data_IF_057707847065
#
_entry.id   IF_057707847065
#
_cell.length_a   1.000
_cell.length_b   1.000
_cell.length_c   1.000
_cell.angle_alpha   90.00
_cell.angle_beta   90.00
_cell.angle_gamma   90.00
#
_symmetry.space_group_name_H-M   'P 1'
#
loop_
_entity.id
_entity.type
_entity.pdbx_description
1 polymer ?
#
# COMPACT_ATOMS: atom_id res chain seq x y z
N UNK A 1 9.93 18.65 4.05
CA UNK A 1 10.64 18.18 5.61
C UNK A 1 9.58 17.00 5.11
N UNK A 2 9.95 15.74 5.73
CA UNK A 2 9.69 14.55 5.58
C UNK A 2 8.29 14.23 6.40
N UNK A 3 7.14 14.16 5.38
CA UNK A 3 5.92 13.96 6.08
C UNK A 3 5.86 12.67 7.35
N UNK A 4 5.30 12.93 8.21
CA UNK A 4 5.31 12.02 9.63
C UNK A 4 4.11 11.68 9.88
N UNK A 5 3.83 9.88 8.99
CA UNK A 5 2.32 9.85 9.00
C UNK A 5 2.62 8.52 9.90
N UNK A 6 1.69 8.11 10.94
CA UNK A 6 1.62 7.27 12.15
C UNK A 6 0.79 5.86 11.14
N UNK A 7 1.41 4.77 10.98
CA UNK A 7 1.03 3.95 10.01
C UNK A 7 0.56 2.68 11.02
N UNK A 8 1.07 3.04 12.41
CA UNK A 8 1.24 1.72 13.15
C UNK A 8 -0.97 1.75 13.86
N UNK A 9 -1.22 2.71 13.59
CA UNK A 9 -2.66 2.89 13.53
C UNK A 9 -3.77 2.26 12.64
N UNK A 10 -3.25 2.25 11.42
CA UNK A 10 -4.10 1.47 10.02
C UNK A 10 -4.00 0.38 10.09
N UNK A 11 -3.43 -0.39 11.04
CA UNK A 11 -3.92 -1.99 10.90
C UNK A 11 -4.82 -2.78 11.03
N UNK A 12 -5.90 -1.89 10.79
CA UNK A 12 -7.19 -2.70 11.17
C UNK A 12 -8.12 -2.71 9.46
N UNK A 13 -7.82 -3.58 8.90
CA UNK A 13 -8.49 -4.35 7.81
C UNK A 13 -9.59 -4.83 7.30
N UNK A 14 -10.56 -4.18 8.64
CA UNK A 14 -11.88 -4.70 8.17
C UNK A 14 -12.65 -4.22 6.28
N UNK A 15 -12.22 -3.02 6.17
CA UNK A 15 -12.71 -1.95 5.23
C UNK A 15 -12.04 -2.56 4.04
N UNK A 16 -10.58 -3.19 4.23
CA UNK A 16 -10.10 -3.51 2.57
C UNK A 16 -10.78 -5.29 2.45
N UNK A 17 -11.94 -5.82 2.78
CA UNK A 17 -12.32 -6.60 2.52
C UNK A 17 -13.21 -6.63 1.40
N UNK A 18 -13.70 -5.04 0.95
CA UNK A 18 -14.61 -5.06 -0.12
C UNK A 18 -14.16 -4.56 -1.08
N UNK A 19 -14.05 -3.19 -1.14
CA UNK A 19 -13.56 -2.91 -2.56
C UNK A 19 -13.48 -1.02 -2.02
N UNK A 20 -12.21 -0.25 -2.88
CA UNK A 20 -12.09 0.56 -2.70
C UNK A 20 -12.63 1.97 -2.23
N UNK A 21 -13.93 1.70 -3.20
CA UNK A 21 -14.51 2.77 -2.52
C UNK A 21 -15.01 3.12 -1.28
N UNK A 22 -15.30 1.47 -0.36
CA UNK A 22 -15.05 1.73 0.80
C UNK A 22 -14.40 1.98 1.65
N UNK A 23 -12.52 1.58 1.42
CA UNK A 23 -11.53 2.49 1.81
C UNK A 23 -11.79 3.98 2.15
N UNK A 24 -11.88 4.51 0.86
CA UNK A 24 -12.08 5.93 0.82
C UNK A 24 -12.86 6.82 1.52
N UNK A 25 -14.20 6.06 2.05
CA UNK A 25 -15.15 6.37 2.62
C UNK A 25 -14.51 6.13 4.25
N UNK A 26 -13.26 6.15 4.30
CA UNK A 26 -13.09 5.31 5.77
C UNK A 26 -12.10 6.82 6.68
N UNK A 27 -11.71 6.68 7.74
CA UNK A 27 -10.67 7.72 8.32
C UNK A 27 -9.61 7.42 8.07
N UNK A 28 -9.32 6.18 7.24
CA UNK A 28 -7.94 5.71 6.72
C UNK A 28 -6.95 6.46 6.53
N UNK A 29 -5.82 6.82 6.70
CA UNK A 29 -4.82 7.45 7.04
C UNK A 29 -5.23 8.81 6.72
N UNK A 30 -5.65 8.97 8.25
CA UNK A 30 -6.49 10.41 8.80
C UNK A 30 -5.28 11.79 8.53
N UNK A 31 -4.07 11.45 9.37
CA UNK A 31 -3.08 12.32 9.76
C UNK A 31 -2.33 12.26 8.00
N UNK A 32 -2.79 11.67 6.97
CA UNK A 32 -1.89 11.97 5.60
C UNK A 32 -2.88 13.18 5.44
N UNK A 33 -2.11 14.03 4.45
CA UNK A 33 -2.74 15.25 3.23
C UNK A 33 -3.86 14.49 2.38
N UNK A 34 -4.78 15.07 1.95
CA UNK A 34 -6.11 14.63 0.99
C UNK A 34 -5.13 14.43 -0.13
N UNK A 35 -4.33 14.59 -0.68
CA UNK A 35 -3.63 13.70 -1.72
C UNK A 35 -2.89 12.97 -1.77
N UNK A 36 -2.03 12.58 -0.35
CA UNK A 36 -1.59 11.74 -0.15
C UNK A 36 -2.21 10.65 0.52
N UNK A 37 -2.99 10.56 0.91
CA UNK A 37 -4.17 9.79 1.47
C UNK A 37 -4.81 8.73 0.35
N UNK A 38 -5.21 9.61 -0.43
CA UNK A 38 -5.76 9.20 -2.02
C UNK A 38 -4.54 8.26 -2.74
N UNK A 39 -3.41 8.70 -2.58
CA UNK A 39 -2.42 7.85 -3.02
C UNK A 39 -2.07 6.39 -2.46
N UNK A 40 -2.51 6.62 -1.02
CA UNK A 40 -1.81 5.58 -0.38
C UNK A 40 -3.02 4.33 -0.23
N UNK A 41 -4.27 4.84 -0.87
CA UNK A 41 -5.79 4.04 -0.81
C UNK A 41 -5.44 3.80 -2.45
N UNK A 42 -4.74 3.70 -3.21
CA UNK A 42 -4.91 3.42 -4.54
C UNK A 42 -3.40 2.63 -4.56
N UNK A 43 -2.03 2.46 -3.62
CA UNK A 43 -0.72 2.05 -3.35
C UNK A 43 -1.44 0.75 -3.20
N UNK A 44 -1.94 0.74 -2.07
CA UNK A 44 -2.36 -0.34 -0.95
C UNK A 44 -3.65 -1.42 -2.35
N UNK A 45 -4.68 -0.97 -2.22
CA UNK A 45 -5.46 -1.48 -3.71
C UNK A 45 -4.83 -2.12 -5.05
N UNK A 46 -3.96 -1.50 -5.50
CA UNK A 46 -2.63 -1.69 -6.63
C UNK A 46 -1.54 -3.51 -6.13
N UNK A 47 -1.55 -3.40 -4.82
CA UNK A 47 -0.86 -4.24 -4.33
C UNK A 47 -1.64 -5.47 -4.02
N UNK A 48 -3.06 -5.35 -3.57
CA UNK A 48 -3.92 -6.26 -3.42
C UNK A 48 -4.63 -6.77 -4.74
N UNK A 49 -4.77 -5.92 -5.44
CA UNK A 49 -4.95 -6.79 -6.95
C UNK A 49 -3.97 -7.11 -7.91
N UNK A 50 -2.43 -6.81 -7.66
CA UNK A 50 -1.64 -7.10 -8.24
C UNK A 50 -1.64 -6.13 -9.84
N UNK A 51 -1.61 -4.97 -9.23
CA UNK A 51 -1.75 -3.53 -10.63
C UNK A 51 0.01 -3.78 -10.87
N UNK A 52 0.87 -4.38 -11.18
CA UNK A 52 1.96 -3.94 -10.70
C UNK A 52 2.84 -2.80 -11.85
N UNK A 53 2.08 -2.86 -12.75
CA UNK A 53 2.88 -1.74 -13.87
C UNK A 53 2.80 -0.32 -13.35
N UNK A 54 1.13 0.17 -12.63
CA UNK A 54 1.51 1.39 -11.93
C UNK A 54 2.05 1.70 -10.51
N UNK A 55 2.65 0.80 -9.56
CA UNK A 55 2.91 0.69 -8.57
C UNK A 55 4.02 1.20 -8.97
N UNK A 56 5.23 1.28 -10.00
CA UNK A 56 6.54 1.93 -9.99
C UNK A 56 5.97 4.04 -10.07
N UNK A 57 4.98 3.95 -10.45
CA UNK A 57 4.92 5.22 -10.66
C UNK A 57 4.40 5.99 -9.36
N UNK A 58 3.10 5.17 -8.49
CA UNK A 58 2.72 5.41 -7.74
C UNK A 58 3.77 5.49 -6.25
N UNK A 59 4.67 4.98 -6.62
CA UNK A 59 6.04 5.23 -5.35
C UNK A 59 7.01 6.65 -5.55
N UNK A 60 7.07 6.56 -6.80
CA UNK A 60 7.93 8.08 -7.35
C UNK A 60 7.00 9.54 -7.02
N UNK A 61 5.29 9.36 -7.13
CA UNK A 61 4.64 10.10 -7.12
C UNK A 61 4.80 10.55 -5.27
N UNK A 62 4.70 9.62 -4.62
CA UNK A 62 4.73 9.41 -3.11
C UNK A 62 6.37 10.54 -2.45
N UNK A 63 7.14 9.95 -3.05
CA UNK A 63 8.34 10.31 -2.84
C UNK A 63 8.40 12.12 -3.28
N UNK A 64 7.72 12.19 -4.28
CA UNK A 64 7.62 13.57 -4.57
C UNK A 64 6.53 14.75 -3.50
N UNK A 65 6.21 13.90 -2.83
CA UNK A 65 4.99 14.35 -1.50
C UNK A 65 5.93 14.35 -0.43
N UNK A 66 7.14 13.90 -0.23
CA UNK A 66 7.66 13.83 0.79
C UNK A 66 7.10 12.78 1.68
N UNK A 67 6.76 11.78 0.87
CA UNK A 67 6.37 9.78 1.88
C UNK A 67 8.16 9.68 2.01
N UNK A 68 8.54 9.16 3.29
CA UNK A 68 9.71 8.32 3.03
C UNK A 68 9.41 6.84 2.41
N UNK A 69 10.31 6.45 2.34
CA UNK A 69 10.40 4.78 1.69
C UNK A 69 9.73 3.87 3.07
N UNK A 70 10.11 4.28 4.27
CA UNK A 70 9.86 3.62 5.59
C UNK A 70 8.18 3.82 5.35
N UNK A 71 7.83 4.84 5.52
CA UNK A 71 6.37 5.17 5.64
C UNK A 71 5.49 4.28 4.91
N UNK A 72 5.70 3.56 2.95
CA UNK A 72 5.18 3.61 2.69
C UNK A 72 5.21 2.14 2.82
N UNK A 73 6.27 1.38 2.87
CA UNK A 73 6.65 0.22 3.27
C UNK A 73 5.82 -0.26 4.45
N UNK A 74 5.74 0.86 5.31
CA UNK A 74 5.32 0.36 6.79
C UNK A 74 3.77 0.91 6.68
N UNK A 75 2.96 1.61 5.88
CA UNK A 75 1.69 1.60 5.55
C UNK A 75 0.92 0.84 4.86
N UNK A 76 0.93 1.03 3.33
CA UNK A 76 0.18 1.19 2.40
C UNK A 76 0.55 -0.27 1.96
N UNK A 77 1.75 -0.44 1.57
CA UNK A 77 2.44 -2.09 1.68
C UNK A 77 2.39 -3.27 2.17
N UNK A 78 2.63 -2.81 3.40
CA UNK A 78 2.14 -3.97 4.98
C UNK A 78 0.66 -3.54 5.05
N UNK A 79 0.03 -3.52 4.81
CA UNK A 79 -1.77 -3.51 4.83
C UNK A 79 -2.02 -3.89 3.57
N UNK A 80 -1.92 -3.49 2.72
CA UNK A 80 -2.31 -4.10 0.99
C UNK A 80 -1.39 -6.15 1.23
N UNK A 81 -0.64 -6.08 0.98
CA UNK A 81 -0.14 -7.63 1.10
C UNK A 81 -0.55 -8.13 2.92
N UNK A 82 -1.22 -7.30 3.91
CA UNK A 82 -1.36 -8.40 4.97
C UNK A 82 -2.98 -9.01 4.35
N UNK A 83 -3.50 -7.80 3.88
CA UNK A 83 -5.05 -8.51 3.40
C UNK A 83 -4.59 -9.07 2.25
N UNK A 84 -3.80 -9.37 0.93
CA UNK A 84 -3.72 -10.70 0.20
C UNK A 84 -3.43 -11.99 0.76
N UNK A 85 -2.67 -11.76 2.31
CA UNK A 85 -2.40 -12.93 2.93
C UNK A 85 -3.95 -13.75 3.68
N UNK A 86 -5.02 -12.61 4.28
CA UNK A 86 -6.14 -13.01 4.55
C UNK A 86 -7.19 -13.52 3.62
N UNK A 87 -7.06 -13.05 2.30
CA UNK A 87 -7.61 -13.59 1.12
C UNK A 87 -7.41 -14.89 0.91
N UNK A 88 -5.75 -15.34 1.04
CA UNK A 88 -5.15 -16.40 0.51
C UNK A 88 -5.80 -17.69 1.81
N UNK A 89 -5.61 -16.87 3.12
CA UNK A 89 -6.05 -17.96 4.40
C UNK A 89 -7.47 -18.12 3.88
N UNK A 90 -8.42 -17.49 3.37
CA UNK A 90 -9.76 -17.69 2.63
C UNK A 90 -10.19 -18.71 2.03
N UNK A 91 -9.59 -18.99 1.18
CA UNK A 91 -10.12 -19.61 -0.15
C UNK A 91 -9.92 -18.48 -1.32
N UNK A 92 -10.31 -17.30 -0.89
CA UNK A 92 -10.93 -16.12 -2.06
C UNK A 92 -9.86 -15.78 -3.17
N UNK A 93 -8.48 -15.89 -2.71
CA UNK A 93 -7.48 -15.55 -3.69
C UNK A 93 -6.32 -16.89 -3.20
N UNK A 94 -5.81 -17.39 -4.59
CA UNK A 94 -5.16 -18.16 -5.02
C UNK A 94 -3.76 -18.12 -5.46
N UNK A 95 -3.24 -19.31 -5.80
CA UNK A 95 -1.27 -18.67 -5.91
C UNK A 95 -1.01 -17.84 -7.07
N UNK A 96 -1.82 -17.50 -7.82
CA UNK A 96 -1.99 -16.97 -8.75
C UNK A 96 -1.71 -15.30 -8.66
N UNK A 97 -3.03 -14.84 -7.42
CA UNK A 97 -3.15 -13.44 -7.01
C UNK A 97 -2.36 -13.06 -6.75
N UNK A 98 -1.89 -14.04 -5.30
CA UNK A 98 -0.89 -13.59 -4.20
C UNK A 98 0.55 -13.55 -5.43
N UNK A 99 1.16 -14.16 -6.38
CA UNK A 99 2.09 -13.92 -7.37
C UNK A 99 2.14 -12.59 -7.65
N UNK A 100 0.79 -12.25 -8.33
CA UNK A 100 0.46 -10.60 -8.41
C UNK A 100 0.84 -9.68 -7.54
N UNK A 101 0.72 -9.91 -6.57
CA UNK A 101 0.80 -8.80 -5.50
C UNK A 101 1.66 -8.60 -5.13
N UNK A 102 2.47 -9.58 -5.26
CA UNK A 102 4.40 -9.84 -4.61
C UNK A 102 4.82 -9.82 -5.55
N UNK A 103 4.72 -9.48 -7.05
CA UNK A 103 5.34 -8.35 -8.37
C UNK A 103 4.79 -7.18 -8.16
N UNK A 104 3.91 -6.60 -7.31
CA UNK A 104 3.67 -5.17 -7.23
C UNK A 104 4.98 -4.87 -5.89
N UNK A 105 4.66 -5.53 -4.91
CA UNK A 105 5.42 -5.42 -4.06
C UNK A 105 6.88 -5.47 -4.39
N UNK A 106 7.69 -6.20 -5.18
CA UNK A 106 8.90 -6.12 -6.04
C UNK A 106 9.25 -5.49 -6.87
N UNK A 107 8.45 -4.60 -7.71
CA UNK A 107 8.63 -3.39 -8.36
C UNK A 107 8.69 -2.08 -7.17
N UNK A 108 7.91 -1.77 -6.61
CA UNK A 108 8.07 -0.91 -5.32
C UNK A 108 9.60 -1.05 -4.95
N UNK A 109 9.68 -2.09 -4.15
CA UNK A 109 11.42 -2.65 -3.42
C UNK A 109 11.82 -2.02 -4.21
N UNK A 110 12.07 -2.17 -5.50
CA UNK A 110 13.23 -1.95 -6.53
C UNK A 110 13.90 -0.46 -5.96
N UNK A 111 12.64 0.47 -5.70
CA UNK A 111 13.05 1.64 -6.09
C UNK A 111 13.20 2.34 -4.73
N UNK A 112 12.21 1.79 -3.65
CA UNK A 112 12.57 1.75 -2.22
C UNK A 112 13.93 1.75 -1.14
N UNK A 113 14.46 0.33 -1.85
CA UNK A 113 15.40 -0.23 -1.18
C UNK A 113 16.90 0.62 -1.01
N UNK A 114 17.47 1.36 -1.90
CA UNK A 114 18.20 2.26 -2.08
C UNK A 114 18.12 3.45 -1.19
N UNK A 115 16.90 3.51 -1.11
CA UNK A 115 16.40 4.68 -0.08
C UNK A 115 16.66 4.42 1.62
N UNK A 116 16.74 3.17 1.72
CA UNK A 116 16.59 2.85 3.35
C UNK A 116 17.78 2.02 4.23
N UNK A 117 18.70 1.88 3.08
CA UNK A 117 20.25 1.36 3.33
C UNK A 117 21.16 2.48 3.54
N UNK A 118 20.86 3.79 2.64
CA UNK A 118 21.86 5.04 2.36
C UNK A 118 21.63 6.10 3.99
#
# INVERSE_FOLDING_TARGET
MPLEIETEIEFDLEDLKTDIETTRETDRWSDAPADVKELFHVLEWNIIEGEHFDTKELIHDALEKECTARTMIAGPMATGIAEVGRRFKMDEYFLPEVMMSAKCMHAALEVLKPLIVA
#
